data_IF_818219601953
#
_entry.id   IF_818219601953
#
_cell.length_a   1.000
_cell.length_b   1.000
_cell.length_c   1.000
_cell.angle_alpha   90.00
_cell.angle_beta   90.00
_cell.angle_gamma   90.00
#
_symmetry.space_group_name_H-M   'P 1'
#
loop_
_entity.id
_entity.type
_entity.pdbx_description
1 polymer ?
#
# COMPACT_ATOMS: atom_id res chain seq x y z
N UNK A 1 -61.17 -29.56 55.93
CA UNK A 1 -60.83 -28.52 56.16
C UNK A 1 -59.68 -28.73 55.61
N UNK A 2 -59.49 -27.91 54.13
CA UNK A 2 -57.75 -27.72 53.58
C UNK A 2 -57.84 -27.16 52.16
N UNK A 3 -58.54 -26.66 51.56
CA UNK A 3 -58.60 -26.56 50.27
C UNK A 3 -59.02 -24.91 49.66
N UNK A 4 -58.34 -24.05 50.61
CA UNK A 4 -58.45 -22.38 50.21
C UNK A 4 -57.10 -21.40 50.32
N UNK A 5 -55.94 -22.18 50.31
CA UNK A 5 -54.53 -21.31 51.05
C UNK A 5 -53.88 -20.82 49.56
N UNK A 6 -54.05 -21.51 48.35
CA UNK A 6 -53.11 -21.74 47.53
C UNK A 6 -53.41 -20.83 46.54
N UNK A 7 -54.51 -20.13 46.06
CA UNK A 7 -54.57 -19.54 45.16
C UNK A 7 -54.79 -17.82 45.50
N UNK A 8 -54.45 -17.32 46.52
CA UNK A 8 -54.17 -16.09 47.35
C UNK A 8 -52.53 -16.08 47.00
N UNK A 9 -51.90 -16.77 47.58
CA UNK A 9 -50.44 -16.52 46.95
C UNK A 9 -49.66 -16.51 46.18
N UNK A 10 -50.47 -17.07 44.84
CA UNK A 10 -50.41 -16.83 43.41
C UNK A 10 -50.73 -15.56 42.47
N UNK A 11 -51.83 -15.03 43.45
CA UNK A 11 -51.86 -13.78 42.82
C UNK A 11 -51.20 -13.02 43.51
N UNK A 12 -50.59 -13.06 45.02
CA UNK A 12 -49.61 -12.06 45.44
C UNK A 12 -47.92 -11.69 44.79
N UNK A 13 -47.63 -12.96 44.11
CA UNK A 13 -46.19 -13.59 43.82
C UNK A 13 -46.70 -13.00 41.99
N UNK A 14 -47.44 -12.91 41.62
CA UNK A 14 -47.87 -12.39 40.34
C UNK A 14 -47.45 -10.91 40.13
N UNK A 15 -48.46 -10.18 41.15
CA UNK A 15 -48.43 -8.56 40.96
C UNK A 15 -47.07 -8.04 41.69
N UNK A 16 -46.21 -8.72 42.23
CA UNK A 16 -44.93 -8.12 42.88
C UNK A 16 -43.56 -9.03 41.78
N UNK A 17 -44.30 -9.54 40.59
CA UNK A 17 -43.35 -9.39 39.52
C UNK A 17 -43.52 -8.87 38.29
N UNK A 18 -45.00 -7.84 38.26
CA UNK A 18 -45.18 -6.79 37.52
C UNK A 18 -44.90 -5.60 37.83
N UNK A 19 -45.02 -4.93 39.12
CA UNK A 19 -44.30 -4.00 39.43
C UNK A 19 -42.95 -3.52 40.15
N UNK A 20 -41.78 -4.37 39.32
CA UNK A 20 -41.04 -4.25 39.82
C UNK A 20 -40.41 -3.35 38.76
N UNK A 21 -39.81 -2.11 38.93
CA UNK A 21 -39.37 -1.24 38.10
C UNK A 21 -37.71 -1.83 38.01
N UNK A 22 -37.23 -2.75 37.83
CA UNK A 22 -36.26 -3.15 36.58
C UNK A 22 -36.30 -2.15 35.45
N UNK A 23 -36.16 -1.08 35.70
CA UNK A 23 -35.67 0.06 34.67
C UNK A 23 -34.68 -0.57 33.48
N UNK A 24 -35.63 -0.69 32.29
CA UNK A 24 -34.44 -1.65 31.45
C UNK A 24 -33.63 -0.38 30.94
N UNK A 25 -32.49 0.03 31.77
CA UNK A 25 -31.08 0.52 31.67
C UNK A 25 -30.81 0.12 30.06
N UNK A 26 -31.55 0.91 29.28
CA UNK A 26 -30.69 1.22 27.68
C UNK A 26 -29.63 1.57 27.82
N UNK A 27 -28.28 0.65 27.84
CA UNK A 27 -26.83 1.06 28.47
C UNK A 27 -27.00 1.67 26.30
N UNK A 28 -27.00 3.15 26.77
CA UNK A 28 -26.48 3.37 25.73
C UNK A 28 -25.35 3.21 25.23
N UNK A 29 -24.97 2.79 23.79
CA UNK A 29 -23.95 2.11 23.46
C UNK A 29 -23.50 3.45 22.56
N UNK A 30 -22.81 4.41 23.44
CA UNK A 30 -22.33 5.14 22.43
C UNK A 30 -21.65 5.06 21.23
N UNK A 31 -22.52 5.54 20.56
CA UNK A 31 -21.82 5.25 19.12
C UNK A 31 -20.26 5.64 19.08
N UNK A 32 -19.17 5.05 18.81
CA UNK A 32 -17.60 4.48 18.58
C UNK A 32 -17.71 5.66 17.58
N UNK A 33 -17.22 6.85 17.49
CA UNK A 33 -17.12 7.97 16.16
C UNK A 33 -15.65 6.60 15.40
N UNK A 34 -15.96 6.42 14.36
CA UNK A 34 -14.58 5.23 13.66
C UNK A 34 -13.75 6.61 13.02
N UNK A 35 -13.01 6.75 13.79
CA UNK A 35 -11.22 7.52 13.27
C UNK A 35 -11.41 7.47 12.08
N UNK A 36 -11.40 8.16 10.65
CA UNK A 36 -10.64 7.91 9.08
C UNK A 36 -9.29 8.00 9.65
N UNK A 37 -8.43 6.97 9.60
CA UNK A 37 -6.95 6.97 9.36
C UNK A 37 -6.84 7.36 8.14
N UNK A 38 -5.81 8.82 7.58
CA UNK A 38 -5.62 8.88 6.34
C UNK A 38 -4.30 7.39 5.75
N UNK A 39 -4.92 6.75 4.71
CA UNK A 39 -4.04 6.01 4.19
C UNK A 39 -4.12 5.81 2.79
N UNK A 40 -3.08 6.40 1.88
CA UNK A 40 -2.53 6.25 0.48
C UNK A 40 -1.27 6.78 0.22
N UNK A 41 -1.13 6.84 -1.43
CA UNK A 41 0.18 7.02 -1.67
C UNK A 41 0.52 8.71 -2.11
N UNK A 42 1.12 9.07 -1.53
CA UNK A 42 1.62 10.10 -1.89
C UNK A 42 2.54 10.41 -3.01
N UNK A 43 3.39 9.57 -3.18
CA UNK A 43 4.39 9.08 -4.33
C UNK A 43 3.95 8.01 -5.40
N UNK A 44 3.47 7.54 -6.67
CA UNK A 44 3.23 6.24 -7.15
C UNK A 44 4.61 6.07 -7.78
N UNK A 45 4.67 5.28 -8.71
CA UNK A 45 5.77 4.41 -9.49
C UNK A 45 5.12 4.80 -10.76
N UNK A 46 6.33 5.36 -11.79
CA UNK A 46 5.89 5.65 -13.10
C UNK A 46 6.71 4.69 -13.87
N UNK A 47 6.46 4.79 -15.25
CA UNK A 47 7.25 3.69 -15.81
C UNK A 47 8.57 4.13 -16.34
N UNK A 48 9.31 3.71 -16.09
CA UNK A 48 10.67 3.80 -15.74
C UNK A 48 11.95 3.25 -17.36
N UNK A 49 12.65 3.80 -17.99
CA UNK A 49 13.40 3.25 -18.76
C UNK A 49 14.63 3.44 -18.09
N UNK A 50 15.09 2.29 -18.24
CA UNK A 50 16.52 2.18 -17.57
C UNK A 50 17.90 1.72 -18.23
N UNK A 51 18.98 2.00 -17.39
CA UNK A 51 19.92 1.45 -18.69
C UNK A 51 20.88 0.87 -18.10
N UNK A 52 21.26 -0.29 -18.95
CA UNK A 52 22.35 -1.24 -18.45
C UNK A 52 23.22 -0.82 -17.74
N UNK A 53 23.84 -1.51 -16.81
CA UNK A 53 24.96 -0.57 -15.81
C UNK A 53 24.69 -0.02 -14.66
N UNK A 54 23.86 1.03 -14.94
CA UNK A 54 23.29 2.47 -13.88
C UNK A 54 22.71 1.68 -13.18
N UNK A 55 22.38 2.57 -12.58
CA UNK A 55 21.54 2.44 -11.03
C UNK A 55 19.79 2.95 -11.57
N UNK A 56 18.82 2.50 -11.03
CA UNK A 56 17.38 2.46 -11.09
C UNK A 56 17.06 2.44 -10.34
N UNK A 57 15.33 3.75 -9.60
CA UNK A 57 14.91 4.31 -8.90
C UNK A 57 13.26 4.48 -9.68
N UNK A 58 13.00 3.31 -8.49
CA UNK A 58 11.08 3.42 -8.64
C UNK A 58 11.22 4.22 -7.56
N UNK A 59 10.21 5.35 -7.48
CA UNK A 59 9.91 5.85 -6.18
C UNK A 59 8.75 5.59 -5.99
N UNK A 60 8.18 5.37 -4.49
CA UNK A 60 7.19 5.35 -3.63
C UNK A 60 7.55 5.58 -2.50
N UNK A 61 5.99 6.67 -1.84
CA UNK A 61 5.71 6.90 -0.61
C UNK A 61 4.50 6.73 -0.31
N UNK A 62 4.16 6.09 0.99
CA UNK A 62 2.92 5.98 1.53
C UNK A 62 2.52 6.87 2.20
N UNK A 63 1.95 8.13 2.35
CA UNK A 63 1.22 8.81 3.93
C UNK A 63 0.18 7.97 4.72
N UNK A 64 0.46 8.22 6.03
CA UNK A 64 -0.27 7.62 6.80
C UNK A 64 0.13 7.97 8.64
N UNK A 65 -1.13 8.09 9.34
CA UNK A 65 -0.91 8.66 10.20
C UNK A 65 -0.25 7.94 11.67
N UNK A 66 -0.08 6.52 11.06
CA UNK A 66 0.55 5.15 11.81
C UNK A 66 2.00 4.88 10.68
N UNK A 67 2.53 3.86 11.31
CA UNK A 67 4.02 3.40 10.75
C UNK A 67 3.35 2.46 9.42
N UNK A 68 3.68 2.98 8.39
CA UNK A 68 3.34 1.74 7.32
C UNK A 68 4.25 0.96 6.68
N UNK A 69 4.52 -0.71 6.60
CA UNK A 69 5.38 -0.93 5.87
C UNK A 69 4.95 -0.94 4.23
N UNK A 70 6.36 -0.72 4.03
CA UNK A 70 6.30 -0.66 2.19
C UNK A 70 6.54 -1.74 1.87
N UNK A 71 6.32 -2.62 0.73
CA UNK A 71 7.13 -3.34 0.37
C UNK A 71 6.85 -3.41 -1.61
N UNK A 72 7.54 -4.70 -2.08
CA UNK A 72 7.70 -4.15 -3.63
C UNK A 72 7.31 -5.64 -4.22
N UNK A 73 6.49 -5.75 -5.08
CA UNK A 73 6.22 -6.98 -6.25
C UNK A 73 6.97 -6.51 -7.76
N UNK A 74 7.14 -7.63 -8.22
CA UNK A 74 7.86 -7.47 -9.68
C UNK A 74 7.06 -8.66 -9.78
N UNK A 75 6.27 -8.63 -11.30
CA UNK A 75 5.69 -9.41 -11.89
C UNK A 75 4.67 -10.45 -11.29
N UNK A 76 4.14 -9.52 -10.15
CA UNK A 76 2.77 -9.70 -8.84
C UNK A 76 3.66 -10.92 -7.94
N UNK A 77 5.05 -11.55 -8.02
CA UNK A 77 5.34 -11.96 -7.12
C UNK A 77 6.39 -10.77 -5.85
N UNK A 78 6.40 -10.74 -4.06
CA UNK A 78 7.03 -9.46 -3.50
C UNK A 78 8.41 -9.96 -3.78
N UNK A 79 9.26 -9.00 -3.80
CA UNK A 79 10.33 -9.17 -3.95
C UNK A 79 10.76 -9.30 -2.74
N UNK A 80 12.08 -10.29 -2.33
CA UNK A 80 12.59 -9.98 -1.05
C UNK A 80 14.11 -8.97 -1.45
N UNK A 81 14.71 -8.35 -1.06
CA UNK A 81 15.68 -7.32 -0.93
C UNK A 81 17.21 -7.92 -0.52
N UNK A 82 16.61 -8.85 0.33
CA UNK A 82 18.08 -9.50 1.59
C UNK A 82 18.71 -10.64 0.27
N UNK A 83 17.65 -11.19 -1.19
CA UNK A 83 17.80 -12.00 -2.34
C UNK A 83 19.21 -11.41 -3.04
N UNK A 84 18.79 -10.11 -3.15
CA UNK A 84 19.85 -10.02 -4.19
C UNK A 84 20.26 -8.26 -3.57
N UNK A 85 21.53 -8.64 -3.56
CA UNK A 85 22.08 -7.32 -2.82
C UNK A 85 22.20 -5.98 -4.06
N UNK A 86 21.90 -6.42 -4.76
CA UNK A 86 21.73 -4.93 -5.83
C UNK A 86 20.66 -4.35 -5.81
N UNK A 87 19.63 -4.34 -4.76
CA UNK A 87 18.32 -3.99 -4.64
C UNK A 87 18.28 -3.92 -3.12
N UNK A 88 17.44 -2.70 -3.15
CA UNK A 88 17.20 -2.11 -1.46
C UNK A 88 16.22 -1.08 -1.62
N UNK A 89 15.36 -1.36 -0.54
CA UNK A 89 14.23 -0.76 -0.08
C UNK A 89 14.62 1.14 0.41
N UNK A 90 14.32 1.61 0.18
CA UNK A 90 14.90 3.31 0.72
C UNK A 90 14.02 3.50 1.89
N UNK A 91 14.33 4.61 2.69
CA UNK A 91 13.58 4.43 4.01
C UNK A 91 12.24 5.29 3.45
N UNK A 92 12.16 6.27 2.66
CA UNK A 92 11.07 6.73 2.33
C UNK A 92 9.83 5.64 1.06
N UNK A 93 10.16 4.42 1.04
CA UNK A 93 9.83 3.05 0.45
C UNK A 93 10.04 3.10 -1.13
N UNK A 94 11.13 3.95 -1.52
CA UNK A 94 11.69 3.67 -3.09
C UNK A 94 12.31 2.53 -3.09
N UNK A 95 12.09 2.24 -4.64
CA UNK A 95 13.09 0.52 -4.67
C UNK A 95 14.24 0.92 -5.36
N UNK A 96 15.62 1.14 -5.00
CA UNK A 96 16.70 1.41 -5.74
C UNK A 96 17.61 -0.14 -6.14
N UNK A 97 17.60 -0.24 -7.99
CA UNK A 97 18.38 -1.18 -8.54
C UNK A 97 19.73 -0.85 -8.43
N UNK A 98 21.03 -0.56 -7.97
CA UNK A 98 22.18 -0.04 -7.76
C UNK A 98 23.00 -0.35 -9.30
N UNK A 99 22.58 -1.37 -9.98
CA UNK A 99 23.02 -1.80 -11.48
C UNK A 99 22.24 -2.83 -11.91
N UNK A 100 21.23 -1.70 -12.82
CA UNK A 100 20.57 -2.58 -13.76
C UNK A 100 21.48 -3.63 -14.80
N UNK A 101 21.13 -5.19 -14.69
CA UNK A 101 21.01 -6.39 -15.70
C UNK A 101 20.29 -6.37 -16.56
N UNK A 102 20.64 -6.26 -17.98
CA UNK A 102 19.90 -6.38 -19.42
C UNK A 102 21.12 -6.92 -20.44
N UNK A 103 20.54 -8.12 -20.76
CA UNK A 103 21.80 -9.19 -21.72
C UNK A 103 20.37 -9.43 -22.87
N UNK A 104 20.85 -10.32 -23.84
CA UNK A 104 20.08 -11.05 -24.91
C UNK A 104 19.27 -11.72 -24.33
N UNK A 105 19.99 -12.69 -23.23
CA UNK A 105 19.57 -13.83 -22.72
C UNK A 105 19.04 -13.88 -21.08
N UNK A 106 19.36 -12.69 -20.28
CA UNK A 106 19.15 -12.88 -19.03
C UNK A 106 18.87 -11.35 -18.91
N UNK A 107 17.85 -11.05 -18.50
CA UNK A 107 17.25 -9.54 -17.82
C UNK A 107 16.19 -9.61 -16.67
N UNK A 108 16.78 -10.14 -15.73
CA UNK A 108 16.16 -10.35 -14.30
C UNK A 108 15.44 -9.11 -13.63
N UNK A 109 15.86 -8.30 -14.45
CA UNK A 109 15.19 -6.93 -13.27
C UNK A 109 14.37 -6.11 -14.66
N UNK A 110 14.50 -6.59 -15.38
CA UNK A 110 12.97 -6.18 -16.91
C UNK A 110 11.56 -7.16 -16.13
N UNK A 111 10.76 -5.95 -16.34
CA UNK A 111 8.71 -6.60 -15.43
C UNK A 111 8.25 -5.49 -14.68
N UNK A 112 7.35 -5.90 -14.44
CA UNK A 112 5.95 -4.64 -13.85
C UNK A 112 6.13 -4.99 -12.41
N UNK A 113 6.52 -3.36 -11.75
CA UNK A 113 6.76 -3.28 -10.68
C UNK A 113 5.64 -2.52 -10.25
N UNK A 114 5.24 -3.13 -8.63
CA UNK A 114 4.21 -2.70 -7.81
C UNK A 114 4.60 -2.22 -6.24
N UNK A 115 4.45 -1.14 -5.93
CA UNK A 115 4.56 -0.45 -5.09
C UNK A 115 3.33 -1.27 -3.45
N UNK A 116 3.75 -2.14 -2.63
CA UNK A 116 2.46 -2.51 -2.36
C UNK A 116 2.90 -1.71 -0.22
N UNK A 117 1.98 -1.51 0.22
CA UNK A 117 1.95 -0.52 1.59
C UNK A 117 0.64 -1.57 2.19
N UNK A 118 1.64 -1.50 3.81
CA UNK A 118 0.21 -2.06 4.81
C UNK A 118 0.28 -2.07 5.96
N UNK A 119 -0.62 -1.78 6.95
CA UNK A 119 -0.58 -1.23 7.95
C UNK A 119 -1.42 -2.16 8.97
N UNK A 120 -1.09 -2.97 9.73
CA UNK A 120 -1.93 -4.10 10.53
C UNK A 120 -3.35 -3.84 10.74
N UNK A 121 -3.49 -2.85 11.36
CA UNK A 121 -5.14 -2.58 11.67
C UNK A 121 -5.83 -2.26 10.46
N UNK A 122 -5.10 -1.10 9.50
CA UNK A 122 -6.30 -0.74 8.15
C UNK A 122 -6.40 -1.56 7.24
N UNK A 123 -4.97 -2.38 6.66
CA UNK A 123 -5.22 -3.71 5.99
C UNK A 123 -4.20 -3.03 4.87
N UNK A 124 -4.51 -3.22 3.39
CA UNK A 124 -2.94 -3.32 2.50
C UNK A 124 -3.75 -2.38 1.37
N UNK A 125 -3.22 -1.46 0.86
CA UNK A 125 -2.92 -0.65 -0.50
C UNK A 125 -1.81 -1.39 -1.39
N UNK A 126 -2.29 -0.61 -2.52
CA UNK A 126 -1.17 -1.39 -4.01
C UNK A 126 -1.46 -0.20 -5.01
N UNK A 127 -0.30 -0.06 -5.16
CA UNK A 127 -0.56 1.30 -6.30
C UNK A 127 -0.63 0.88 -7.96
N UNK A 128 -0.62 1.75 -8.78
CA UNK A 128 -0.48 1.41 -10.03
C UNK A 128 0.80 0.20 -10.30
N UNK A 129 0.55 -0.32 -10.99
CA UNK A 129 1.41 -1.03 -11.70
C UNK A 129 2.15 -0.33 -12.52
N UNK A 130 3.84 -0.33 -12.51
CA UNK A 130 4.13 0.23 -13.59
C UNK A 130 5.52 -0.63 -14.11
N UNK A 131 5.42 -0.01 -15.57
CA UNK A 131 6.56 -0.69 -16.42
C UNK A 131 8.11 -0.38 -16.23
N UNK A 132 9.17 -1.57 -15.52
CA UNK A 132 10.44 -0.44 -15.38
C UNK A 132 10.97 -1.41 -16.35
N UNK A 133 12.59 -1.20 -16.88
CA UNK A 133 13.26 -1.38 -17.57
C UNK A 133 13.09 -2.01 -18.88
N UNK A 134 12.02 -1.56 -19.40
CA UNK A 134 12.04 -1.86 -21.35
C UNK A 134 12.86 -1.57 -21.65
N UNK A 135 13.38 -2.21 -22.34
CA UNK A 135 14.38 -1.79 -24.07
C UNK A 135 13.99 -0.74 -24.87
N UNK A 136 14.48 0.29 -25.06
CA UNK A 136 14.64 1.44 -26.01
C UNK A 136 13.73 0.45 -27.16
N UNK A 137 14.08 -0.54 -27.60
CA UNK A 137 13.62 -1.22 -28.78
C UNK A 137 11.99 -1.72 -29.39
N UNK A 138 11.55 -0.77 -28.65
CA UNK A 138 10.03 -0.93 -29.12
C UNK A 138 9.04 0.05 -28.60
N UNK A 139 9.88 0.80 -29.44
CA UNK A 139 8.86 2.07 -29.85
C UNK A 139 9.29 1.68 -31.30
N UNK A 140 7.98 2.01 -32.06
CA UNK A 140 7.44 1.68 -33.25
C UNK A 140 8.08 2.71 -34.09
N UNK A 141 9.00 2.79 -35.01
CA UNK A 141 9.35 3.54 -35.84
C UNK A 141 8.25 4.21 -36.72
N UNK A 142 7.71 5.18 -36.32
CA UNK A 142 6.96 5.82 -36.93
C UNK A 142 5.91 6.38 -35.60
N UNK A 143 5.87 6.50 -34.26
CA UNK A 143 5.21 7.34 -33.37
C UNK A 143 5.74 8.00 -32.85
N UNK A 144 5.50 10.02 -33.32
CA UNK A 144 6.47 11.22 -33.00
C UNK A 144 5.72 11.46 -31.47
N UNK A 145 4.75 10.79 -31.06
CA UNK A 145 4.37 11.00 -29.47
C UNK A 145 5.19 10.13 -28.51
N UNK A 146 5.56 10.62 -27.40
CA UNK A 146 6.29 10.35 -26.13
C UNK A 146 7.36 10.52 -26.19
N UNK A 147 8.26 11.31 -27.14
CA UNK A 147 9.99 11.94 -26.79
C UNK A 147 9.77 12.54 -25.54
N UNK A 148 8.50 13.20 -24.83
CA UNK A 148 8.45 14.55 -23.80
C UNK A 148 8.12 14.37 -22.84
N UNK A 149 8.26 12.99 -22.29
CA UNK A 149 8.18 12.50 -21.04
C UNK A 149 9.17 11.52 -20.62
N UNK A 150 9.72 10.89 -21.04
CA UNK A 150 10.64 9.80 -20.59
C UNK A 150 11.96 10.63 -19.79
N UNK A 151 11.79 10.31 -18.25
CA UNK A 151 12.62 10.73 -17.42
C UNK A 151 13.43 9.06 -17.51
N UNK A 152 14.52 9.23 -18.16
CA UNK A 152 15.44 7.55 -17.60
C UNK A 152 15.86 8.43 -16.33
N UNK A 153 15.45 7.52 -15.28
CA UNK A 153 15.58 8.14 -13.89
C UNK A 153 16.99 7.84 -13.49
N UNK A 154 18.70 8.63 -13.87
CA UNK A 154 19.62 8.18 -13.74
C UNK A 154 19.39 8.75 -12.09
N UNK A 155 19.63 7.51 -11.27
CA UNK A 155 20.05 7.89 -9.84
C UNK A 155 21.62 8.71 -9.77
N UNK A 156 21.39 10.21 -9.58
CA UNK A 156 22.44 11.35 -8.92
C UNK A 156 22.89 11.95 -10.24
N UNK A 157 21.86 12.65 -11.31
CA UNK A 157 22.77 13.75 -12.25
C UNK A 157 22.13 14.91 -12.09
N UNK A 158 21.92 15.20 -10.92
CA UNK A 158 21.35 16.83 -10.60
C UNK A 158 22.54 17.65 -10.37
N UNK A 159 23.55 17.62 -11.40
CA UNK A 159 24.87 18.76 -11.75
C UNK A 159 25.40 18.70 -12.61
N UNK A 160 25.50 18.07 -13.93
CA UNK A 160 26.07 18.71 -15.04
C UNK A 160 25.36 18.77 -15.91
N UNK A 161 24.08 19.78 -16.13
CA UNK A 161 23.74 20.20 -17.65
C UNK A 161 24.52 21.87 -17.02
N UNK A 162 25.20 22.35 -17.82
CA UNK A 162 26.04 23.94 -17.82
C UNK A 162 27.75 23.49 -18.00
N UNK A 163 28.59 23.34 -19.07
CA UNK A 163 28.34 24.37 -20.62
C UNK A 163 28.91 23.55 -21.56
N UNK A 164 28.83 22.96 -22.46
CA UNK A 164 29.51 22.78 -23.61
C UNK A 164 28.78 23.53 -24.71
N UNK A 165 28.87 24.91 -25.09
CA UNK A 165 28.66 25.52 -26.18
C UNK A 165 29.54 26.83 -25.97
N UNK A 166 30.52 26.61 -27.19
CA UNK A 166 31.39 27.95 -27.56
C UNK A 166 32.95 27.54 -26.97
#
# INVERSE_FOLDING_TARGET
>A
MAERGARLLLSLSCLTFLYSPAAARHADKGSAVRHFTPFWFSVEPVDTLAVRGAPALLNCSAHSDTPARVEWKKDGTFLNPATDDRRQLLPDGSLLITNVVHSKHNKPDEGVYQCVATIDTLGTISSAPCASLWPERRIRAGSQMAESHRRAVLVGQESQWAEDTE
#
